data_IF_241290333276
#
_entry.id   IF_241290333276
#
_cell.length_a   1.000
_cell.length_b   1.000
_cell.length_c   1.000
_cell.angle_alpha   90.00
_cell.angle_beta   90.00
_cell.angle_gamma   90.00
#
_symmetry.space_group_name_H-M   'P 1'
#
loop_
_entity.id
_entity.type
_entity.pdbx_description
1 polymer ?
#
# COMPACT_ATOMS: atom_id res chain seq x y z
N UNK A 1 9.30 3.20 7.38
CA UNK A 1 9.00 3.30 5.76
C UNK A 1 10.42 4.24 4.85
N UNK A 2 9.87 5.47 5.02
CA UNK A 2 10.61 6.23 4.63
C UNK A 2 12.20 6.24 4.52
N UNK A 3 12.83 5.97 6.02
CA UNK A 3 13.50 6.05 6.43
C UNK A 3 14.48 4.66 5.44
N UNK A 4 14.12 3.36 5.67
CA UNK A 4 14.61 2.74 4.35
C UNK A 4 14.42 2.68 3.19
N UNK A 5 13.73 3.75 2.45
CA UNK A 5 14.26 4.68 1.02
C UNK A 5 15.18 5.09 0.98
N UNK A 6 15.14 5.87 1.91
CA UNK A 6 16.66 7.10 2.50
C UNK A 6 18.08 6.09 2.31
N UNK A 7 17.86 4.77 3.58
CA UNK A 7 19.05 4.23 3.29
C UNK A 7 19.13 3.26 2.28
N UNK A 8 17.93 2.87 1.23
CA UNK A 8 18.32 2.07 0.22
C UNK A 8 18.95 3.06 -1.39
N UNK A 9 19.10 4.53 -0.94
CA UNK A 9 20.10 5.65 -1.87
C UNK A 9 21.22 5.65 -1.33
N UNK A 10 21.30 5.53 0.13
CA UNK A 10 22.60 5.89 0.16
C UNK A 10 23.33 4.58 -0.02
N UNK A 11 22.62 3.03 -0.25
CA UNK A 11 23.41 1.74 -0.41
C UNK A 11 23.14 1.03 0.94
N UNK A 12 22.82 1.65 2.27
CA UNK A 12 22.50 1.20 3.02
C UNK A 12 21.40 0.05 3.40
N UNK A 13 21.90 -1.11 2.57
CA UNK A 13 20.85 -2.09 2.27
C UNK A 13 20.53 -2.69 3.88
N UNK A 14 21.58 -2.64 4.31
CA UNK A 14 21.81 -3.90 5.78
C UNK A 14 20.48 -3.24 6.86
N UNK A 15 20.56 -1.55 7.24
CA UNK A 15 19.92 -0.28 7.24
C UNK A 15 18.35 -0.60 6.80
N UNK A 16 18.13 -0.53 5.37
CA UNK A 16 17.24 -0.81 4.80
C UNK A 16 16.22 -2.09 5.36
N UNK A 17 17.01 -3.07 4.78
CA UNK A 17 16.17 -4.04 5.06
C UNK A 17 15.43 -4.39 6.99
N UNK A 18 16.59 -3.29 7.67
CA UNK A 18 16.10 -3.84 9.44
C UNK A 18 15.07 -2.46 9.67
N UNK A 19 14.82 -1.52 8.87
CA UNK A 19 13.95 -0.69 9.17
C UNK A 19 12.54 -1.18 8.15
N UNK A 20 12.37 -1.62 6.87
CA UNK A 20 11.52 -2.33 6.73
C UNK A 20 10.60 -3.63 7.61
N UNK A 21 11.78 -4.42 8.40
CA UNK A 21 11.44 -5.53 9.06
C UNK A 21 10.87 -3.98 10.61
N UNK A 22 11.40 -3.90 10.72
CA UNK A 22 10.75 -3.16 12.01
C UNK A 22 9.58 -2.26 11.84
N UNK A 23 8.97 -1.80 10.42
CA UNK A 23 7.91 -1.42 9.87
C UNK A 23 6.80 -2.92 10.08
N UNK A 24 7.00 -3.50 9.75
CA UNK A 24 6.51 -5.11 9.09
C UNK A 24 6.55 -5.49 10.38
N UNK A 25 7.07 -5.37 11.88
CA UNK A 25 6.84 -5.86 12.88
C UNK A 25 5.97 -5.25 13.52
N UNK A 26 5.95 -3.79 13.22
CA UNK A 26 4.64 -2.73 13.93
C UNK A 26 3.40 -3.20 13.76
N UNK A 27 3.47 -3.51 11.79
CA UNK A 27 2.45 -4.21 11.37
C UNK A 27 2.83 -4.71 10.13
N UNK A 28 1.99 -5.76 9.31
CA UNK A 28 2.64 -6.79 8.56
C UNK A 28 2.69 -6.00 7.55
N UNK A 29 1.77 -5.18 6.78
CA UNK A 29 1.74 -5.24 5.39
C UNK A 29 2.98 -4.58 4.82
N UNK A 30 3.98 -3.27 5.14
CA UNK A 30 5.28 -3.12 4.76
C UNK A 30 6.29 -4.66 4.22
N UNK A 31 5.57 -5.69 4.38
CA UNK A 31 6.34 -6.63 4.05
C UNK A 31 6.36 -7.07 2.54
N UNK A 32 5.56 -6.56 2.54
CA UNK A 32 5.06 -6.43 0.98
C UNK A 32 6.14 -5.58 0.28
N UNK A 33 7.06 -5.26 0.44
CA UNK A 33 8.31 -4.48 0.10
C UNK A 33 9.05 -5.46 -0.30
N UNK A 34 9.46 -6.97 0.16
CA UNK A 34 10.46 -7.63 -0.06
C UNK A 34 9.65 -7.89 -1.76
N UNK A 35 8.59 -8.24 -1.96
CA UNK A 35 9.04 -8.48 -3.64
C UNK A 35 9.74 -7.43 -4.54
N UNK A 36 9.64 -5.97 -4.08
CA UNK A 36 10.50 -4.95 -5.01
C UNK A 36 11.42 -5.52 -4.29
N UNK A 37 12.23 -5.68 -3.46
CA UNK A 37 13.10 -6.45 -3.18
C UNK A 37 14.10 -6.78 -3.80
N UNK A 38 13.31 -8.28 -4.02
CA UNK A 38 13.31 -9.53 -4.84
C UNK A 38 13.75 -8.74 -6.33
N UNK A 39 12.84 -8.13 -6.64
CA UNK A 39 12.63 -7.56 -8.26
C UNK A 39 14.36 -6.58 -8.42
N UNK A 40 14.44 -6.08 -7.55
CA UNK A 40 15.79 -5.30 -7.46
C UNK A 40 16.53 -5.92 -7.15
N UNK A 41 16.82 -6.98 -6.94
CA UNK A 41 18.09 -8.20 -6.48
C UNK A 41 18.72 -7.29 -5.31
N UNK A 42 18.05 -6.71 -3.97
CA UNK A 42 18.55 -5.93 -3.05
C UNK A 42 18.88 -7.23 -1.80
N UNK A 43 19.77 -8.13 -2.32
CA UNK A 43 20.08 -9.35 -1.72
C UNK A 43 20.17 -9.69 -0.12
N UNK A 44 21.01 -8.26 0.15
CA UNK A 44 21.60 -7.52 1.32
C UNK A 44 20.43 -7.34 2.39
N UNK A 45 19.72 -6.54 1.64
CA UNK A 45 18.18 -5.94 2.35
C UNK A 45 17.39 -7.10 2.55
N UNK A 46 16.91 -7.91 1.73
CA UNK A 46 16.54 -9.04 2.31
C UNK A 46 16.82 -10.19 3.09
N UNK A 47 17.96 -10.45 3.43
CA UNK A 47 18.30 -11.14 4.53
C UNK A 47 18.33 -9.83 5.79
N UNK A 48 18.79 -8.85 5.98
CA UNK A 48 18.77 -7.93 6.78
C UNK A 48 17.42 -7.90 7.31
N UNK A 49 16.19 -7.91 6.32
CA UNK A 49 14.82 -7.66 6.75
C UNK A 49 14.47 -9.26 7.26
N UNK A 50 15.26 -10.42 7.03
CA UNK A 50 14.94 -11.69 7.47
C UNK A 50 14.68 -11.53 8.75
N UNK A 51 16.30 -11.72 9.06
CA UNK A 51 17.20 -11.67 10.19
C UNK A 51 16.41 -10.72 11.31
N UNK A 52 15.85 -10.00 10.82
CA UNK A 52 15.65 -8.69 11.96
C UNK A 52 14.20 -8.87 12.05
N UNK A 53 13.45 -9.38 10.86
CA UNK A 53 12.18 -10.31 11.68
C UNK A 53 11.85 -11.11 12.45
N UNK A 54 12.99 -12.18 11.75
CA UNK A 54 13.38 -13.49 13.00
C UNK A 54 13.51 -13.24 14.63
N UNK A 55 14.58 -11.77 14.34
CA UNK A 55 15.07 -11.10 15.75
C UNK A 55 13.59 -10.33 16.45
N UNK A 56 12.91 -9.80 15.68
CA UNK A 56 11.80 -9.07 16.71
C UNK A 56 10.69 -10.01 16.61
N UNK A 57 10.39 -11.04 16.07
CA UNK A 57 9.03 -11.25 16.58
C UNK A 57 9.26 -12.55 16.93
N UNK A 58 10.72 -13.14 17.19
CA UNK A 58 10.50 -14.49 17.98
C UNK A 58 11.96 -14.37 18.84
N UNK A 59 13.19 -13.99 18.52
CA UNK A 59 14.23 -14.34 19.30
C UNK A 59 14.15 -13.05 20.56
N UNK A 60 13.66 -11.88 20.32
CA UNK A 60 13.50 -10.84 21.37
C UNK A 60 12.14 -11.16 22.21
N UNK A 61 11.14 -11.75 22.00
CA UNK A 61 9.75 -12.12 22.76
C UNK A 61 10.12 -13.28 23.36
N UNK A 62 11.41 -14.44 22.94
CA UNK A 62 11.55 -15.55 23.59
C UNK A 62 12.59 -15.20 24.83
N UNK A 63 13.60 -14.32 25.03
CA UNK A 63 14.10 -13.73 25.83
C UNK A 63 13.69 -13.54 27.23
N UNK A 64 12.27 -12.71 26.90
CA UNK A 64 11.69 -12.39 28.13
C UNK A 64 10.44 -12.94 28.60
N UNK A 65 10.26 -13.96 27.75
CA UNK A 65 8.70 -15.33 28.01
C UNK A 65 8.73 -16.50 27.88
N UNK A 66 10.47 -17.13 27.12
CA UNK A 66 10.47 -17.99 27.12
C UNK A 66 10.31 -18.75 25.32
N UNK A 67 11.26 -19.57 24.56
CA UNK A 67 10.50 -19.59 22.97
C UNK A 67 9.61 -20.58 22.89
N UNK A 68 9.02 -21.00 23.80
CA UNK A 68 7.66 -21.83 23.82
C UNK A 68 6.47 -20.81 23.75
N UNK A 69 6.30 -19.63 24.20
CA UNK A 69 5.41 -18.59 24.46
C UNK A 69 5.84 -17.78 23.47
N UNK A 70 6.43 -17.54 22.73
CA UNK A 70 7.29 -16.72 21.72
C UNK A 70 6.19 -17.12 20.49
N UNK A 71 6.95 -18.41 20.47
CA UNK A 71 6.19 -19.17 19.16
C UNK A 71 4.72 -19.65 19.20
N UNK A 72 3.97 -19.48 19.93
CA UNK A 72 2.80 -19.96 20.00
C UNK A 72 2.11 -17.98 19.91
N UNK A 73 2.79 -17.18 20.53
CA UNK A 73 2.12 -16.16 20.04
C UNK A 73 2.20 -15.54 18.60
N UNK A 74 3.38 -16.17 18.09
CA UNK A 74 3.60 -16.19 16.83
C UNK A 74 2.86 -16.83 15.97
N UNK A 75 1.97 -18.16 16.08
CA UNK A 75 1.05 -18.99 14.98
C UNK A 75 -0.04 -18.41 15.68
N UNK A 76 -0.18 -17.96 16.86
CA UNK A 76 -1.97 -17.32 17.37
C UNK A 76 -1.69 -15.76 16.12
N UNK A 77 -1.53 -15.01 15.96
CA UNK A 77 -0.80 -13.82 15.42
C UNK A 77 -1.09 -14.25 13.87
N UNK A 78 -0.14 -14.73 13.02
CA UNK A 78 -0.23 -15.55 11.81
C UNK A 78 -1.49 -16.11 11.48
N UNK A 79 -2.02 -16.85 11.97
CA UNK A 79 -3.31 -17.55 12.33
C UNK A 79 -4.77 -16.73 11.95
N UNK A 80 -4.34 -15.29 13.09
CA UNK A 80 -5.04 -13.89 13.14
C UNK A 80 -5.29 -13.52 11.87
N UNK A 81 -4.21 -12.86 11.08
CA UNK A 81 -3.85 -12.47 10.23
C UNK A 81 -3.70 -12.69 8.76
N UNK A 82 -3.53 -14.20 8.82
CA UNK A 82 -4.25 -14.57 7.68
C UNK A 82 -5.92 -15.17 7.09
N UNK A 83 -6.78 -14.78 8.50
CA UNK A 83 -7.89 -14.86 8.30
C UNK A 83 -8.92 -13.84 7.08
N UNK A 84 -9.46 -14.64 5.99
CA UNK A 84 -9.91 -14.29 4.83
C UNK A 84 -11.33 -14.43 4.71
N UNK A 85 -12.26 -13.81 4.86
CA UNK A 85 -13.67 -14.65 4.71
C UNK A 85 -14.65 -13.95 3.98
N UNK A 86 -16.11 -14.18 4.13
CA UNK A 86 -17.43 -13.55 2.97
C UNK A 86 -17.33 -12.28 4.42
N UNK A 87 -16.99 -12.21 5.71
CA UNK A 87 -17.45 -11.33 6.49
C UNK A 87 -16.21 -11.07 7.44
N UNK A 88 -15.36 -10.95 7.22
CA UNK A 88 -14.00 -10.36 7.53
C UNK A 88 -12.51 -10.36 6.88
N UNK A 89 -12.13 -9.60 7.09
CA UNK A 89 -10.54 -9.85 7.38
C UNK A 89 -9.30 -9.35 7.74
N UNK A 90 -8.51 -10.27 8.62
CA UNK A 90 -7.47 -10.59 9.51
C UNK A 90 -8.59 -10.34 10.78
N UNK A 91 -7.94 -10.08 11.96
CA UNK A 91 -8.71 -10.25 13.41
C UNK A 91 -9.31 -9.00 13.40
N UNK A 92 -10.32 -8.58 12.26
CA UNK A 92 -11.12 -6.97 12.41
C UNK A 92 -12.60 -7.53 11.57
N UNK A 93 -13.27 -8.42 12.36
CA UNK A 93 -14.78 -8.65 11.87
C UNK A 93 -15.62 -7.37 12.29
N UNK A 94 -16.46 -7.29 11.05
CA UNK A 94 -17.41 -6.30 11.00
C UNK A 94 -16.81 -5.00 10.22
N UNK A 95 -16.15 -5.08 10.65
CA UNK A 95 -14.97 -3.53 9.92
C UNK A 95 -14.34 -3.45 8.76
N UNK A 96 -14.33 -4.75 8.59
CA UNK A 96 -13.29 -4.78 7.01
C UNK A 96 -13.36 -4.30 6.12
N UNK A 97 -15.26 -4.66 5.57
CA UNK A 97 -15.89 -3.99 4.50
C UNK A 97 -16.64 -2.32 4.47
N UNK A 98 -16.20 -1.92 5.99
CA UNK A 98 -16.71 0.02 6.22
C UNK A 98 -16.24 0.93 5.25
N UNK A 99 -16.83 1.53 5.04
CA UNK A 99 -16.86 2.73 5.01
C UNK A 99 -14.99 3.46 5.18
N UNK A 100 -14.69 2.87 6.33
CA UNK A 100 -12.94 3.37 7.29
C UNK A 100 -12.04 2.21 6.52
N UNK A 101 -12.48 1.54 5.66
CA UNK A 101 -11.62 0.41 4.91
C UNK A 101 -11.44 1.11 3.80
N UNK A 102 -10.68 1.73 3.05
CA UNK A 102 -10.13 2.48 1.65
C UNK A 102 -9.08 1.29 0.94
N UNK A 103 -9.25 0.29 1.48
CA UNK A 103 -8.00 -0.59 0.42
C UNK A 103 -9.31 -1.08 -1.03
N UNK A 104 -8.30 -1.58 -1.99
CA UNK A 104 -9.56 -2.60 -2.62
C UNK A 104 -10.00 -3.71 -2.12
N UNK A 105 -9.33 -4.33 -1.30
CA UNK A 105 -10.00 -5.70 -0.37
C UNK A 105 -11.57 -4.87 -0.59
N UNK A 106 -11.64 -3.89 0.76
CA UNK A 106 -12.06 -2.65 1.53
C UNK A 106 -13.55 -2.34 0.32
N UNK A 107 -12.88 -1.38 -0.56
CA UNK A 107 -13.75 -0.80 -1.65
C UNK A 107 -14.70 -1.67 -2.74
N UNK A 108 -13.75 -2.68 -3.25
CA UNK A 108 -14.35 -4.28 -4.08
C UNK A 108 -15.41 -4.95 -3.45
N UNK A 109 -15.32 -4.85 -1.96
CA UNK A 109 -16.63 -5.78 -1.27
C UNK A 109 -17.63 -4.77 -1.07
N UNK A 110 -17.46 -3.78 -0.45
CA UNK A 110 -18.93 -2.94 -0.49
C UNK A 110 -19.28 -2.24 -1.50
N UNK A 111 -18.51 -1.83 -2.34
CA UNK A 111 -19.12 -1.88 -3.80
C UNK A 111 -19.97 -2.78 -5.16
N UNK A 112 -19.38 -4.02 -4.85
CA UNK A 112 -20.12 -5.13 -5.64
C UNK A 112 -20.47 -6.36 -5.20
N UNK A 113 -20.73 -6.23 -3.67
CA UNK A 113 -21.41 -6.92 -3.04
C UNK A 113 -22.74 -6.24 -1.83
N UNK A 114 -23.90 -6.91 -1.82
CA UNK A 114 -24.80 -6.31 -0.28
C UNK A 114 -24.08 -6.54 0.90
N UNK A 115 -23.23 -5.64 1.21
CA UNK A 115 -22.91 -6.05 2.10
C UNK A 115 -22.81 -4.40 2.74
N UNK A 116 -23.16 -4.50 4.48
CA UNK A 116 -23.08 -2.96 5.38
C UNK A 116 -21.96 -2.72 5.52
N UNK A 117 -21.85 -1.33 4.86
CA UNK A 117 -21.07 -0.17 4.47
C UNK A 117 -20.70 0.35 6.21
N UNK A 118 -21.47 0.11 6.89
CA UNK A 118 -21.26 1.33 8.43
C UNK A 118 -21.20 0.23 9.54
N UNK A 119 -21.03 -1.13 9.14
CA UNK A 119 -21.00 -2.14 10.31
C UNK A 119 -20.00 -1.96 11.37
N UNK A 120 -21.10 -1.87 12.91
CA UNK A 120 -20.46 -1.32 14.15
C UNK A 120 -21.20 -2.25 15.11
N UNK A 121 -20.08 -2.46 15.88
CA UNK A 121 -21.06 -3.41 17.21
C UNK A 121 -22.18 -2.60 17.90
N UNK A 122 -22.48 -1.92 17.78
CA UNK A 122 -23.65 -1.12 18.45
C UNK A 122 -25.00 -1.28 17.04
N UNK A 123 -25.84 -1.40 17.67
CA UNK A 123 -27.15 -1.43 16.98
C UNK A 123 -27.25 -0.01 16.29
N UNK A 124 -27.08 -0.34 14.95
CA UNK A 124 -27.32 0.71 13.33
C UNK A 124 -28.33 0.30 12.54
N UNK A 125 -28.52 1.97 11.73
CA UNK A 125 -29.50 1.18 10.36
C UNK A 125 -28.65 0.81 9.77
N UNK A 126 -28.49 -0.69 9.12
CA UNK A 126 -27.55 -0.84 7.99
C UNK A 126 -27.00 0.60 6.66
N UNK A 127 -25.79 0.40 6.17
CA UNK A 127 -26.23 1.20 5.03
C UNK A 127 -25.56 0.74 3.82
N UNK A 128 -25.87 0.45 2.82
CA UNK A 128 -25.47 -0.18 1.35
C UNK A 128 -25.59 0.84 0.66
N UNK A 129 -24.40 0.51 -0.17
CA UNK A 129 -23.38 1.82 -1.60
C UNK A 129 -23.15 0.59 -2.74
N UNK A 130 -23.72 -0.32 -2.91
CA UNK A 130 -23.58 -1.57 -3.49
C UNK A 130 -24.34 -1.02 -5.01
N UNK A 131 -23.31 -1.01 -6.03
CA UNK A 131 -23.73 -1.23 -7.36
C UNK A 131 -23.73 -2.26 -8.05
N UNK A 132 -23.91 -3.20 -7.83
CA UNK A 132 -24.01 -4.76 -8.18
C UNK A 132 -23.99 -5.81 -6.83
N UNK A 133 -24.37 -6.90 -6.56
CA UNK A 133 -24.50 -7.97 -6.14
C UNK A 133 -23.47 -9.51 -6.47
N UNK A 134 -22.96 -9.28 -6.15
CA UNK A 134 -21.88 -10.65 -6.92
C UNK A 134 -21.61 -11.30 -5.29
N UNK A 135 -21.66 -12.34 -5.72
CA UNK A 135 -21.05 -13.41 -4.88
C UNK A 135 -19.33 -13.36 -4.32
N UNK A 136 -19.17 -13.43 -3.12
CA UNK A 136 -17.69 -12.92 -2.58
C UNK A 136 -16.43 -14.05 -3.51
N UNK A 137 -16.74 -15.02 -3.80
CA UNK A 137 -15.48 -15.51 -5.04
C UNK A 137 -15.46 -14.66 -5.84
N UNK A 138 -16.57 -14.31 -6.76
CA UNK A 138 -16.52 -13.45 -8.17
C UNK A 138 -15.44 -12.11 -7.42
N UNK A 139 -15.80 -11.60 -6.27
CA UNK A 139 -14.99 -10.10 -6.01
C UNK A 139 -14.16 -10.69 -5.45
N UNK A 140 -13.15 -11.42 -4.78
CA UNK A 140 -12.37 -11.90 -4.40
C UNK A 140 -11.63 -11.79 -6.18
N UNK A 141 -12.28 -12.54 -6.74
CA UNK A 141 -11.43 -13.21 -8.10
C UNK A 141 -10.93 -11.43 -8.73
N UNK A 142 -11.83 -10.89 -8.81
CA UNK A 142 -11.79 -9.84 -9.30
C UNK A 142 -10.78 -8.71 -8.52
N UNK A 143 -10.63 -8.45 -6.94
CA UNK A 143 -9.61 -8.05 -6.06
C UNK A 143 -8.15 -8.58 -6.57
N UNK A 144 -7.85 -10.27 -6.69
CA UNK A 144 -6.69 -10.39 -7.27
C UNK A 144 -6.66 -9.90 -7.97
N UNK A 145 -7.28 -10.22 -9.47
CA UNK A 145 -6.88 -9.92 -10.48
C UNK A 145 -6.21 -8.20 -10.84
N UNK A 146 -7.49 -7.27 -10.06
CA UNK A 146 -6.91 -6.07 -10.04
C UNK A 146 -5.23 -5.95 -9.28
N UNK A 147 -5.06 -6.41 -8.54
CA UNK A 147 -3.87 -6.39 -7.39
C UNK A 147 -2.46 -6.52 -8.21
N UNK A 148 -3.13 -7.96 -9.42
CA UNK A 148 -2.09 -8.17 -10.19
C UNK A 148 -1.66 -7.20 -11.24
N UNK A 149 -2.98 -6.56 -11.61
CA UNK A 149 -2.66 -5.78 -13.28
C UNK A 149 -1.92 -4.62 -12.33
N UNK A 150 -2.30 -3.82 -11.29
CA UNK A 150 -1.59 -2.79 -10.77
C UNK A 150 0.06 -3.29 -10.26
N UNK A 151 0.62 -4.47 -9.89
CA UNK A 151 2.07 -4.97 -9.55
C UNK A 151 2.55 -5.12 -10.60
N UNK A 152 1.49 -5.22 -12.03
CA UNK A 152 2.25 -5.94 -13.11
C UNK A 152 2.55 -4.61 -13.89
N UNK A 153 1.58 -3.36 -14.00
CA UNK A 153 2.31 -2.13 -14.14
C UNK A 153 3.19 -1.52 -13.47
N UNK A 154 3.57 -1.43 -12.24
CA UNK A 154 4.42 -1.69 -11.27
C UNK A 154 5.67 -1.92 -12.20
N UNK A 155 5.28 -3.39 -11.93
CA UNK A 155 7.04 -3.73 -12.10
C UNK A 155 7.58 -2.90 -13.68
N UNK A 156 6.00 -2.67 -14.72
CA UNK A 156 6.61 -2.79 -15.84
C UNK A 156 6.94 -1.38 -16.39
N UNK A 157 6.60 -0.36 -15.45
CA UNK A 157 7.19 1.10 -15.52
C UNK A 157 8.61 1.63 -14.95
N UNK A 158 9.05 0.39 -13.99
CA UNK A 158 10.56 0.65 -13.12
C UNK A 158 11.21 0.79 -14.72
N UNK A 159 12.40 1.84 -14.20
CA UNK A 159 13.48 1.79 -15.25
C UNK A 159 14.55 0.81 -15.18
N UNK A 160 15.53 0.56 -15.71
CA UNK A 160 16.67 -0.77 -15.70
C UNK A 160 17.36 0.09 -14.83
N UNK A 161 18.62 -0.92 -13.83
CA UNK A 161 19.06 -0.32 -12.91
C UNK A 161 20.62 0.45 -13.77
N UNK A 162 20.70 1.00 -14.62
CA UNK A 162 21.37 1.96 -15.16
C UNK A 162 21.16 2.97 -15.80
N UNK A 163 19.64 2.99 -15.47
CA UNK A 163 18.99 4.51 -15.92
C UNK A 163 18.37 5.11 -14.49
N UNK A 164 18.70 4.36 -13.28
CA UNK A 164 18.25 5.20 -12.16
C UNK A 164 18.74 6.13 -11.92
N UNK A 165 18.11 7.32 -11.29
CA UNK A 165 18.12 8.63 -10.66
C UNK A 165 17.86 8.75 -9.69
N UNK A 166 18.19 9.90 -8.58
CA UNK A 166 17.34 10.31 -7.44
C UNK A 166 16.51 10.86 -7.34
N UNK A 167 15.81 11.39 -9.09
CA UNK A 167 13.96 11.67 -9.45
C UNK A 167 13.78 10.17 -9.76
N UNK A 168 13.84 9.53 -10.48
CA UNK A 168 13.06 7.95 -10.56
C UNK A 168 13.22 7.42 -9.42
N UNK A 169 14.01 7.14 -8.16
CA UNK A 169 14.11 6.23 -7.45
C UNK A 169 12.77 6.71 -6.74
N UNK A 170 12.86 8.31 -6.43
CA UNK A 170 11.75 8.80 -5.75
C UNK A 170 10.69 8.57 -6.12
N UNK A 171 10.11 8.43 -7.32
CA UNK A 171 9.02 7.88 -8.18
C UNK A 171 8.57 6.62 -7.61
N UNK A 172 9.72 5.77 -8.17
CA UNK A 172 9.72 4.48 -7.58
C UNK A 172 9.08 3.67 -6.36
N UNK A 173 9.93 4.61 -4.94
CA UNK A 173 8.97 4.44 -3.79
C UNK A 173 7.97 5.01 -3.82
N UNK A 174 7.25 6.35 -4.12
CA UNK A 174 6.41 6.76 -4.01
C UNK A 174 5.34 5.58 -4.62
N UNK A 175 5.25 5.24 -5.82
CA UNK A 175 4.72 3.97 -6.49
C UNK A 175 4.43 3.10 -5.58
N UNK A 176 5.56 2.57 -4.57
CA UNK A 176 5.96 1.14 -4.03
C UNK A 176 4.55 1.68 -2.77
N UNK A 177 4.61 2.71 -2.29
CA UNK A 177 3.92 3.13 -1.20
C UNK A 177 2.39 3.28 -1.53
N UNK A 178 1.73 3.64 -2.49
CA UNK A 178 0.66 3.54 -3.11
C UNK A 178 0.30 2.42 -3.68
N UNK A 179 0.93 1.35 -3.94
CA UNK A 179 0.59 0.10 -4.10
C UNK A 179 0.33 -0.90 -3.00
N UNK A 180 1.39 -0.70 -1.69
CA UNK A 180 1.03 -1.05 -0.10
C UNK A 180 0.05 -0.13 -0.10
N UNK A 181 -0.61 0.84 -0.02
CA UNK A 181 -1.93 1.47 0.53
C UNK A 181 -2.89 0.72 0.02
N UNK A 182 -3.01 0.30 -1.62
CA UNK A 182 -4.23 -0.23 -2.44
C UNK A 182 -4.25 -1.72 -1.58
N UNK A 183 -3.07 -2.08 -1.77
CA UNK A 183 -3.26 -3.87 -1.94
C UNK A 183 -3.59 -4.55 -0.59
N UNK A 184 -3.15 -3.46 0.51
CA UNK A 184 -3.03 -4.09 1.85
C UNK A 184 -4.28 -4.64 2.14
N UNK A 185 -4.38 -4.97 3.01
CA UNK A 185 -6.52 -6.01 2.87
C UNK A 185 -7.16 -5.09 3.88
N UNK A 186 -6.85 -4.13 4.44
CA UNK A 186 -7.37 -3.24 5.43
C UNK A 186 -6.31 -2.10 5.26
N UNK A 187 -7.08 -1.03 4.77
CA UNK A 187 -6.55 0.74 4.83
C UNK A 187 -7.12 1.83 5.32
N UNK A 188 -7.39 2.19 6.34
CA UNK A 188 -7.98 2.74 7.51
C UNK A 188 -7.34 4.44 6.68
N UNK A 189 -8.02 5.59 7.51
CA UNK A 189 -7.81 6.63 7.20
C UNK A 189 -6.55 7.10 7.58
N UNK A 190 -5.94 6.99 8.62
CA UNK A 190 -4.93 7.03 8.92
C UNK A 190 -3.77 6.02 8.48
N UNK A 191 -3.64 5.88 7.47
CA UNK A 191 -2.46 5.54 6.76
C UNK A 191 -2.09 5.89 5.70
N UNK A 192 -3.53 6.74 5.26
CA UNK A 192 -3.17 7.85 4.31
C UNK A 192 -2.37 8.95 4.19
N UNK A 193 -1.71 8.79 5.65
CA UNK A 193 -1.01 10.12 6.02
C UNK A 193 0.43 10.03 5.14
N UNK A 194 0.78 8.32 4.67
CA UNK A 194 2.09 8.03 3.99
C UNK A 194 1.92 8.20 2.60
N UNK A 195 0.48 9.15 2.32
CA UNK A 195 0.30 9.67 0.56
C UNK A 195 1.26 10.76 0.66
N UNK A 196 1.47 11.35 1.51
CA UNK A 196 2.88 12.89 1.92
C UNK A 196 3.90 12.73 1.08
N UNK A 197 4.79 11.30 0.74
CA UNK A 197 5.94 11.06 0.08
C UNK A 197 5.04 10.97 -1.19
N UNK A 198 4.29 10.57 -1.79
CA UNK A 198 3.67 10.58 -3.44
C UNK A 198 3.38 12.30 -3.59
N UNK A 199 2.66 13.04 -3.10
CA UNK A 199 2.30 14.18 -2.84
C UNK A 199 3.59 15.29 -2.76
N UNK A 200 4.55 14.79 -2.24
CA UNK A 200 5.84 15.62 -2.32
C UNK A 200 6.54 15.46 -3.77
N UNK A 201 6.52 13.99 -4.40
CA UNK A 201 7.32 13.97 -5.18
C UNK A 201 6.29 14.32 -6.12
N UNK A 202 4.75 14.27 -6.68
CA UNK A 202 4.14 15.41 -7.24
C UNK A 202 4.84 16.76 -7.44
N UNK A 203 4.93 17.39 -6.23
CA UNK A 203 4.94 18.56 -6.27
C UNK A 203 6.44 19.51 -6.39
N UNK A 204 7.35 18.14 -6.19
CA UNK A 204 8.45 18.82 -6.95
C UNK A 204 8.93 18.48 -8.33
N UNK A 205 7.81 17.33 -8.91
CA UNK A 205 8.20 17.30 -10.74
C UNK A 205 7.19 18.49 -11.30
N UNK A 206 5.87 18.93 -10.50
CA UNK A 206 5.62 19.82 -11.29
C UNK A 206 6.15 21.59 -10.75
N UNK A 207 6.65 21.53 -9.89
CA UNK A 207 7.95 22.47 -9.77
C UNK A 207 8.95 23.04 -10.22
N UNK A 208 9.35 21.41 -11.01
CA UNK A 208 10.88 21.92 -12.12
C UNK A 208 9.87 21.95 -13.51
N UNK A 209 9.03 21.93 -13.80
CA UNK A 209 7.76 21.77 -14.88
C UNK A 209 8.14 20.44 -15.56
N UNK A 210 8.16 19.60 -14.55
CA UNK A 210 8.28 18.30 -15.29
C UNK A 210 7.03 17.58 -15.53
N UNK A 211 6.68 16.53 -16.13
CA UNK A 211 5.70 15.32 -16.77
C UNK A 211 4.27 16.42 -16.70
N UNK A 212 3.79 16.94 -17.55
CA UNK A 212 2.67 16.99 -17.85
C UNK A 212 1.21 16.46 -17.72
N UNK A 213 1.38 15.34 -17.49
CA UNK A 213 0.62 13.74 -16.87
C UNK A 213 0.30 14.14 -15.99
N UNK A 214 1.44 14.31 -14.97
CA UNK A 214 0.88 14.12 -13.45
C UNK A 214 0.26 15.09 -12.77
N UNK A 215 0.27 16.15 -13.62
CA UNK A 215 -0.65 17.35 -13.52
C UNK A 215 -2.14 16.80 -13.28
N UNK A 216 -2.77 16.73 -14.60
CA UNK A 216 -4.06 16.13 -14.96
C UNK A 216 -4.44 15.27 -13.61
N UNK A 217 -3.81 13.97 -13.60
CA UNK A 217 -4.10 12.70 -12.42
C UNK A 217 -3.64 13.34 -10.99
N UNK A 218 -2.81 14.43 -10.82
CA UNK A 218 -2.89 15.12 -9.18
C UNK A 218 -4.32 15.43 -9.20
N UNK A 219 -4.78 16.37 -10.03
CA UNK A 219 -5.49 17.39 -9.58
C UNK A 219 -7.22 16.78 -9.47
N UNK A 220 -7.58 15.63 -10.03
CA UNK A 220 -8.42 15.00 -9.72
C UNK A 220 -8.42 14.25 -8.53
N UNK A 221 -6.80 13.88 -8.19
CA UNK A 221 -7.01 12.63 -7.09
C UNK A 221 -7.12 14.09 -5.64
N UNK A 222 -6.56 15.16 -5.72
CA UNK A 222 -6.44 16.04 -5.02
C UNK A 222 -7.92 16.38 -4.45
N UNK A 223 -8.64 16.56 -5.41
CA UNK A 223 -10.46 16.54 -5.53
C UNK A 223 -10.93 15.75 -5.39
N UNK A 224 -10.84 14.25 -5.40
CA UNK A 224 -11.45 13.61 -4.58
C UNK A 224 -10.90 13.48 -2.68
N UNK A 225 -10.08 13.61 -2.72
CA UNK A 225 -9.12 13.43 -1.22
C UNK A 225 -10.41 14.69 -0.53
N UNK A 226 -10.41 16.01 -1.25
CA UNK A 226 -10.79 17.45 -0.69
C UNK A 226 -12.38 17.17 -0.39
N UNK A 227 -13.02 16.10 -1.14
CA UNK A 227 -14.47 15.86 -1.16
C UNK A 227 -14.37 15.00 0.77
N UNK A 228 -13.34 15.09 0.92
CA UNK A 228 -13.42 14.22 2.46
C UNK A 228 -13.85 14.81 3.52
N UNK A 229 -13.38 16.61 2.93
CA UNK A 229 -13.22 17.65 4.09
C UNK A 229 -14.97 18.35 4.30
N UNK A 230 -15.91 17.73 3.38
CA UNK A 230 -16.72 18.38 3.16
C UNK A 230 -18.06 17.36 3.49
N UNK A 231 -17.67 16.17 2.87
CA UNK A 231 -18.73 14.87 3.35
C UNK A 231 -17.46 13.33 3.62
N UNK A 232 -16.87 13.61 5.00
CA UNK A 232 -16.17 12.61 5.59
C UNK A 232 -16.47 11.36 5.56
N UNK A 233 -17.75 10.79 5.45
CA UNK A 233 -18.17 9.62 5.55
C UNK A 233 -19.01 9.28 3.95
N UNK A 234 -19.47 10.70 3.44
CA UNK A 234 -20.64 10.04 2.24
C UNK A 234 -19.15 9.70 1.34
N UNK A 235 -18.02 10.50 0.81
CA UNK A 235 -16.68 10.27 -0.08
C UNK A 235 -16.35 8.66 0.23
N UNK A 236 -16.10 8.55 1.33
CA UNK A 236 -15.61 7.33 2.22
C UNK A 236 -16.45 6.22 1.83
N UNK A 237 -17.29 6.41 1.87
CA UNK A 237 -18.35 4.98 1.37
C UNK A 237 -17.95 4.99 0.16
N UNK A 238 -17.83 5.63 -0.96
CA UNK A 238 -17.63 5.47 -2.46
C UNK A 238 -16.06 5.48 -2.82
N UNK A 239 -15.38 5.38 -1.39
CA UNK A 239 -13.94 5.22 -1.85
C UNK A 239 -12.92 6.02 -2.62
N UNK A 240 -13.33 7.17 -2.14
CA UNK A 240 -12.69 8.16 -2.87
C UNK A 240 -10.92 8.66 -2.41
N UNK A 241 -10.60 7.64 -1.28
CA UNK A 241 -9.36 7.78 -0.87
C UNK A 241 -8.81 6.82 -1.39
N UNK A 242 -9.20 5.73 -1.87
CA UNK A 242 -8.89 4.79 -2.46
C UNK A 242 -8.62 5.23 -4.43
N UNK A 243 -9.37 5.64 -4.81
CA UNK A 243 -9.62 6.34 -6.44
C UNK A 243 -8.41 7.68 -5.95
N UNK A 244 -8.49 8.07 -5.62
CA UNK A 244 -7.41 9.49 -5.20
C UNK A 244 -6.16 8.66 -5.30
N UNK A 245 -6.15 7.32 -4.69
CA UNK A 245 -4.66 6.98 -4.60
C UNK A 245 -3.98 6.83 -6.15
N UNK A 246 -5.45 5.53 -6.75
CA UNK A 246 -5.39 5.34 -7.37
C UNK A 246 -4.64 5.88 -9.18
N UNK A 247 -5.28 7.45 -9.09
CA UNK A 247 -4.78 8.53 -9.65
C UNK A 247 -3.27 8.65 -9.58
N UNK A 248 -3.31 9.32 -8.30
CA UNK A 248 -1.99 9.10 -8.16
C UNK A 248 -0.86 8.12 -8.30
N UNK A 249 -1.46 6.96 -8.22
CA UNK A 249 -0.37 5.76 -9.07
C UNK A 249 -0.62 5.69 -10.51
N UNK A 250 -1.32 6.27 -11.44
CA UNK A 250 -1.50 5.90 -12.77
C UNK A 250 -0.67 7.02 -12.83
N UNK A 251 -0.50 8.48 -12.52
CA UNK A 251 -0.11 9.46 -13.03
C UNK A 251 1.34 9.74 -12.89
N UNK A 252 2.11 8.88 -11.48
CA UNK A 252 3.61 8.73 -11.04
C UNK A 252 3.99 7.37 -12.06
N UNK A 253 3.14 6.59 -12.76
CA UNK A 253 2.94 5.61 -13.76
C UNK A 253 3.74 6.10 -14.71
N UNK A 254 2.14 7.06 -15.43
CA UNK A 254 3.05 7.32 -16.94
C UNK A 254 4.30 8.18 -16.73
N UNK A 255 4.61 8.88 -15.86
CA UNK A 255 5.78 9.86 -15.91
C UNK A 255 6.89 8.93 -15.68
N UNK A 256 7.17 7.79 -14.39
CA UNK A 256 8.08 7.12 -14.64
C UNK A 256 8.05 6.48 -16.36
N UNK A 257 7.15 6.08 -16.76
CA UNK A 257 7.02 5.56 -17.93
C UNK A 257 7.83 6.23 -19.23
N UNK A 258 7.78 7.47 -19.08
CA UNK A 258 7.82 8.22 -20.31
C UNK A 258 9.49 8.57 -19.64
N UNK A 259 9.85 8.81 -18.80
CA UNK A 259 11.13 8.99 -18.05
C UNK A 259 12.08 7.62 -18.97
N UNK A 260 11.08 6.63 -18.29
CA UNK A 260 11.85 5.17 -19.02
C UNK A 260 12.02 5.21 -20.45
N UNK A 261 11.07 5.77 -21.60
CA UNK A 261 11.14 5.96 -22.77
C UNK A 261 12.04 6.47 -23.52
N UNK A 262 12.16 7.75 -22.72
CA UNK A 262 13.20 8.57 -22.95
C UNK A 262 14.56 8.86 -23.21
N UNK A 263 15.25 7.88 -21.92
CA UNK A 263 16.26 7.77 -22.19
C UNK A 263 17.53 8.52 -21.48
N UNK A 264 16.56 9.69 -21.23
CA UNK A 264 17.92 10.90 -20.36
C UNK A 264 18.08 10.79 -19.24
N UNK A 265 19.70 10.74 -19.12
CA UNK A 265 19.91 10.87 -17.89
C UNK A 265 19.56 12.48 -17.56
N UNK A 266 18.71 13.13 -16.85
CA UNK A 266 18.82 14.13 -16.52
C UNK A 266 20.34 14.58 -16.31
N UNK A 267 20.94 16.08 -17.29
CA UNK A 267 21.80 17.20 -17.38
C UNK A 267 22.20 17.31 -15.67
N UNK A 268 23.38 16.86 -15.15
CA UNK A 268 23.47 17.39 -14.14
C UNK A 268 23.76 19.41 -13.53
#
# INVERSE_FOLDING_TARGET
MIGAFVALREEREIFAGGLIATAAAIKAFPVIAIIYLLYRRYWTAIASLVVALVFLLLLLPASFRGFERAWRDLEKWSAGMLKYSEVSVAQRPMRSYTWKNQSLVGVSNRLLRHVDADAASAPHQPVYVNFADLKFPVVNTIVIAFALVLGTIFVAVLPQRGMRTAESDAIEFALLLLLILMITPLSFGYFFCWLMLPFAVVTQRVLLGKGSAIVWWSLPALALLALGLIFPRGAQLYGNTFFATLLLFIGLATDLLDFKRTGQPIAA
#
